data_IF_325880011689
#
_entry.id   IF_325880011689
#
_cell.length_a   1.000
_cell.length_b   1.000
_cell.length_c   1.000
_cell.angle_alpha   90.00
_cell.angle_beta   90.00
_cell.angle_gamma   90.00
#
_symmetry.space_group_name_H-M   'P 1'
#
loop_
_entity.id
_entity.type
_entity.pdbx_description
1 polymer ?
#
# COMPACT_ATOMS: atom_id res chain seq x y z
N UNK A 1 -19.07 16.64 0.38
CA UNK A 1 -20.03 16.36 -0.47
C UNK A 1 -21.06 15.75 -0.14
N UNK A 2 -22.11 15.59 0.03
CA UNK A 2 -23.31 14.63 0.25
C UNK A 2 -23.30 14.35 -1.38
N UNK A 3 -23.37 13.22 -2.08
CA UNK A 3 -24.17 12.72 -3.28
C UNK A 3 -25.36 12.66 -3.22
N UNK A 4 -25.96 13.62 -4.06
CA UNK A 4 -27.41 13.32 -4.06
C UNK A 4 -27.60 12.00 -5.07
N UNK A 5 -27.96 10.68 -4.77
CA UNK A 5 -28.74 10.38 -5.88
C UNK A 5 -29.59 10.20 -6.37
N UNK A 6 -30.09 9.84 -7.73
CA UNK A 6 -30.78 10.36 -8.85
C UNK A 6 -31.86 9.17 -8.61
N UNK A 7 -31.94 8.41 -7.58
CA UNK A 7 -33.04 8.00 -7.19
C UNK A 7 -34.03 7.99 -6.11
N UNK A 8 -35.59 7.47 -6.46
CA UNK A 8 -36.30 7.89 -5.05
C UNK A 8 -35.93 7.61 -3.75
N UNK A 9 -36.66 8.38 -2.80
CA UNK A 9 -35.63 7.20 -1.47
C UNK A 9 -35.92 6.55 -1.22
N UNK A 10 -34.66 5.72 -0.76
CA UNK A 10 -34.72 4.41 -0.24
C UNK A 10 -35.69 3.53 0.58
N UNK A 11 -36.33 2.67 0.50
CA UNK A 11 -37.63 2.32 1.36
C UNK A 11 -36.60 1.96 2.87
N UNK A 12 -37.55 2.12 3.94
CA UNK A 12 -37.56 1.88 5.25
C UNK A 12 -36.43 1.04 5.52
N UNK A 13 -35.25 0.93 6.01
CA UNK A 13 -34.54 0.23 6.56
C UNK A 13 -34.97 -1.75 7.25
N UNK A 14 -36.35 -1.54 7.56
CA UNK A 14 -37.16 -2.41 8.33
C UNK A 14 -38.14 -2.73 7.22
N UNK A 15 -38.28 -1.98 6.07
CA UNK A 15 -39.30 -2.55 4.87
C UNK A 15 -38.89 -3.73 4.19
N UNK A 16 -39.11 -4.86 4.38
CA UNK A 16 -38.76 -5.97 3.61
C UNK A 16 -39.48 -6.40 2.39
N UNK A 17 -40.97 -5.68 2.39
CA UNK A 17 -41.81 -5.34 0.70
C UNK A 17 -40.99 -4.84 -0.06
N UNK A 18 -40.61 -3.54 0.68
CA UNK A 18 -39.99 -2.08 -0.46
C UNK A 18 -39.07 -2.72 -1.09
N UNK A 19 -37.80 -3.04 0.10
CA UNK A 19 -36.53 -3.96 -0.29
C UNK A 19 -36.22 -5.02 -1.56
N UNK A 20 -37.93 -5.92 -1.26
CA UNK A 20 -37.84 -7.07 -2.16
C UNK A 20 -38.66 -6.35 -3.61
N UNK A 21 -39.48 -5.47 -3.85
CA UNK A 21 -39.67 -5.07 -5.06
C UNK A 21 -38.39 -4.01 -5.51
N UNK A 22 -37.46 -3.40 -4.75
CA UNK A 22 -36.75 -2.49 -5.54
C UNK A 22 -35.73 -3.96 -5.87
N UNK A 23 -35.56 -4.98 -5.35
CA UNK A 23 -34.49 -6.08 -5.71
C UNK A 23 -35.30 -6.61 -6.99
N UNK A 24 -36.62 -6.43 -7.50
CA UNK A 24 -37.39 -7.16 -8.86
C UNK A 24 -37.35 -6.03 -9.82
N UNK A 25 -37.35 -5.08 -8.93
CA UNK A 25 -37.64 -3.57 -10.41
C UNK A 25 -35.93 -3.57 -10.56
N UNK A 26 -34.66 -4.24 -10.03
CA UNK A 26 -33.35 -4.00 -10.45
C UNK A 26 -32.84 -2.56 -10.19
N UNK A 27 -33.49 -1.99 -9.13
CA UNK A 27 -32.84 -0.55 -8.66
C UNK A 27 -32.12 -0.45 -7.53
N UNK A 28 -31.50 -1.31 -7.19
CA UNK A 28 -30.50 -1.58 -6.19
C UNK A 28 -29.30 -0.43 -6.76
N UNK A 29 -29.09 -0.49 -8.38
CA UNK A 29 -28.24 0.13 -8.51
C UNK A 29 -27.55 1.38 -8.33
N UNK A 30 -29.33 2.08 -8.13
CA UNK A 30 -29.45 3.55 -7.87
C UNK A 30 -29.82 3.88 -6.49
N UNK A 31 -29.66 2.91 -5.39
CA UNK A 31 -30.18 2.93 -3.47
C UNK A 31 -28.66 3.50 -3.30
N UNK A 32 -28.54 4.20 -2.07
CA UNK A 32 -27.01 4.23 -1.14
C UNK A 32 -26.66 2.86 -0.89
N UNK A 33 -25.87 2.77 -0.89
CA UNK A 33 -24.68 1.28 0.39
C UNK A 33 -25.41 1.18 1.32
N UNK A 34 -25.25 2.29 1.65
CA UNK A 34 -25.52 2.74 3.42
C UNK A 34 -26.78 2.26 3.78
N UNK A 35 -27.48 2.89 2.91
CA UNK A 35 -29.03 2.13 3.41
C UNK A 35 -29.73 0.99 3.33
N UNK A 36 -28.49 0.16 2.45
CA UNK A 36 -28.57 -1.17 2.15
C UNK A 36 -28.30 -2.23 3.40
N UNK A 37 -27.02 -1.45 3.67
CA UNK A 37 -26.36 -2.03 5.30
C UNK A 37 -27.12 -2.03 6.19
N UNK A 38 -27.94 -1.09 6.11
CA UNK A 38 -29.03 -0.47 7.23
C UNK A 38 -29.97 -1.96 7.34
N UNK A 39 -30.69 -1.81 5.87
CA UNK A 39 -31.63 -2.82 6.06
C UNK A 39 -30.87 -4.22 6.03
N UNK A 40 -29.96 -4.43 5.27
CA UNK A 40 -29.33 -5.79 5.73
C UNK A 40 -29.22 -6.05 7.63
N UNK A 41 -28.80 -5.22 8.69
CA UNK A 41 -28.70 -5.38 9.67
C UNK A 41 -29.92 -5.12 10.30
N UNK A 42 -31.03 -4.64 9.74
CA UNK A 42 -32.54 -4.27 10.77
C UNK A 42 -33.73 -5.23 10.49
N UNK A 43 -33.26 -6.01 8.65
CA UNK A 43 -34.55 -6.89 8.26
C UNK A 43 -34.31 -8.30 9.21
N UNK A 44 -34.88 -8.42 9.61
CA UNK A 44 -35.21 -10.18 10.68
C UNK A 44 -34.68 -11.24 9.61
N UNK A 45 -33.54 -11.73 10.11
CA UNK A 45 -32.64 -12.87 9.55
C UNK A 45 -33.81 -14.04 9.08
N UNK A 46 -35.28 -14.12 9.64
CA UNK A 46 -36.11 -15.75 9.31
C UNK A 46 -37.23 -15.18 8.43
N UNK A 47 -37.43 -14.12 8.57
CA UNK A 47 -38.82 -13.79 7.68
C UNK A 47 -37.67 -12.62 6.02
N UNK A 48 -36.98 -12.24 6.25
CA UNK A 48 -36.23 -11.63 5.07
C UNK A 48 -35.45 -12.55 4.51
N UNK A 49 -35.03 -13.32 4.58
CA UNK A 49 -33.46 -14.41 4.80
C UNK A 49 -33.45 -14.07 2.62
N UNK A 50 -34.13 -14.10 2.04
CA UNK A 50 -34.19 -13.86 0.14
C UNK A 50 -33.89 -12.81 0.13
N UNK A 51 -34.49 -11.45 0.89
CA UNK A 51 -33.90 -10.05 0.95
C UNK A 51 -32.44 -9.73 1.26
N UNK A 52 -32.16 -10.13 2.19
CA UNK A 52 -30.65 -10.03 3.07
C UNK A 52 -29.98 -11.03 2.53
N UNK A 53 -30.16 -12.00 1.68
CA UNK A 53 -29.53 -12.31 0.50
C UNK A 53 -28.88 -11.71 -0.59
N UNK A 54 -29.54 -11.42 -1.13
CA UNK A 54 -29.76 -10.55 -2.52
C UNK A 54 -29.27 -8.95 -2.23
N UNK A 55 -29.13 -8.53 -0.82
CA UNK A 55 -28.65 -7.01 -0.28
C UNK A 55 -27.29 -7.07 0.02
N UNK A 56 -26.79 -8.57 0.83
CA UNK A 56 -25.77 -8.92 1.18
C UNK A 56 -24.45 -9.32 -0.45
N UNK A 57 -25.24 -9.94 -1.41
CA UNK A 57 -24.50 -10.14 -2.42
C UNK A 57 -24.16 -9.02 -3.43
N UNK A 58 -25.06 -7.60 -3.44
CA UNK A 58 -25.09 -6.85 -3.93
C UNK A 58 -23.71 -5.91 -3.17
N UNK A 59 -23.87 -5.50 -1.67
CA UNK A 59 -22.74 -5.20 -0.81
C UNK A 59 -21.56 -5.89 -0.74
N UNK A 60 -21.37 -7.04 -1.42
CA UNK A 60 -20.43 -7.90 -1.49
C UNK A 60 -19.66 -7.92 -2.67
N UNK A 61 -20.20 -7.20 -4.00
CA UNK A 61 -19.72 -6.87 -5.17
C UNK A 61 -19.22 -6.08 -5.12
N UNK A 62 -19.85 -4.94 -4.57
CA UNK A 62 -19.87 -3.49 -4.68
C UNK A 62 -18.69 -3.72 -3.90
N UNK A 63 -18.35 -3.95 -2.72
CA UNK A 63 -16.64 -4.20 -1.72
C UNK A 63 -15.58 -4.60 -2.53
N UNK A 64 -15.78 -5.26 -3.07
CA UNK A 64 -14.59 -5.81 -4.19
C UNK A 64 -14.47 -5.44 -5.34
N UNK A 65 -15.54 -4.92 -5.70
CA UNK A 65 -14.84 -3.57 -6.79
C UNK A 65 -14.19 -2.48 -6.24
N UNK A 66 -14.15 -1.90 -4.93
CA UNK A 66 -13.45 -1.09 -4.58
C UNK A 66 -12.32 -1.38 -4.14
N UNK A 67 -12.30 -2.28 -3.10
CA UNK A 67 -11.25 -3.14 -3.05
C UNK A 67 -10.08 -3.24 -4.40
N UNK A 68 -10.75 -4.00 -5.32
CA UNK A 68 -10.11 -4.12 -6.53
C UNK A 68 -9.39 -3.08 -7.03
N UNK A 69 -9.94 -1.97 -6.81
CA UNK A 69 -9.07 -0.54 -7.72
C UNK A 69 -8.19 -0.21 -6.49
N UNK A 70 -8.71 -0.09 -5.72
CA UNK A 70 -7.64 0.38 -4.23
C UNK A 70 -6.49 0.02 -4.11
N UNK A 71 -6.42 -1.67 -4.21
CA UNK A 71 -4.91 -2.61 -4.48
C UNK A 71 -4.02 -3.09 -5.16
N UNK A 72 -4.89 -2.50 -6.46
CA UNK A 72 -3.97 -2.94 -7.69
C UNK A 72 -3.17 -4.42 -7.65
N UNK A 73 -2.73 -4.68 -9.11
CA UNK A 73 -2.20 -5.65 -9.11
C UNK A 73 -0.09 -6.01 -8.76
N UNK A 74 0.07 -4.76 -8.48
CA UNK A 74 1.27 -4.61 -7.80
C UNK A 74 1.91 -5.67 -6.79
N UNK A 75 0.78 -6.24 -5.75
CA UNK A 75 1.34 -6.61 -4.20
C UNK A 75 1.35 -8.45 -4.75
N UNK A 76 2.04 -8.90 -3.90
CA UNK A 76 2.21 -10.18 -4.07
C UNK A 76 0.76 -11.05 -3.71
N UNK A 77 1.02 -11.88 -4.95
CA UNK A 77 -0.34 -13.16 -5.22
C UNK A 77 -1.68 -11.51 -5.83
N UNK A 78 -0.76 -10.89 -6.76
CA UNK A 78 -1.83 -9.45 -7.23
C UNK A 78 -3.03 -8.61 -6.35
N UNK A 79 -2.38 -8.79 -5.36
CA UNK A 79 -3.33 -7.75 -4.21
C UNK A 79 -4.32 -8.95 -3.67
N UNK A 80 -5.00 -10.25 -4.03
CA UNK A 80 -6.18 -11.07 -3.54
C UNK A 80 -5.78 -11.25 -2.21
N UNK A 81 -4.87 -11.73 -1.53
CA UNK A 81 -4.80 -12.01 -0.16
C UNK A 81 -5.25 -11.12 0.86
N UNK A 82 -4.58 -9.71 0.60
CA UNK A 82 -5.44 -7.96 0.72
C UNK A 82 -7.27 -8.12 0.72
N UNK A 83 -7.08 -8.36 -0.53
CA UNK A 83 -8.50 -8.27 -0.77
C UNK A 83 -9.59 -9.04 -0.26
N UNK A 84 -9.25 -10.42 0.44
CA UNK A 84 -9.86 -11.34 0.52
C UNK A 84 -10.14 -11.41 2.20
N UNK A 85 -9.25 -11.08 3.00
CA UNK A 85 -8.38 -10.43 4.40
C UNK A 85 -9.59 -9.19 4.67
N UNK A 86 -9.62 -8.30 3.80
CA UNK A 86 -10.54 -7.02 3.75
C UNK A 86 -11.93 -7.30 3.38
N UNK A 87 -12.10 -8.03 2.47
CA UNK A 87 -13.50 -8.56 2.52
C UNK A 87 -14.46 -9.19 3.52
N UNK A 88 -13.54 -10.08 3.67
CA UNK A 88 -14.02 -11.04 5.11
C UNK A 88 -14.56 -10.42 6.11
N UNK A 89 -13.68 -9.36 6.49
CA UNK A 89 -13.55 -8.42 7.57
C UNK A 89 -14.98 -7.28 7.63
N UNK A 90 -15.15 -6.94 6.05
CA UNK A 90 -16.03 -6.49 5.71
C UNK A 90 -17.51 -7.42 6.32
N UNK A 91 -17.71 -8.64 5.50
CA UNK A 91 -19.01 -9.27 5.84
C UNK A 91 -18.82 -9.28 6.94
N UNK A 92 -17.74 -9.79 8.14
CA UNK A 92 -18.23 -10.19 9.58
C UNK A 92 -18.90 -8.71 9.75
N UNK A 93 -18.18 -7.59 9.53
CA UNK A 93 -18.98 -6.12 10.09
C UNK A 93 -20.38 -5.95 9.53
N UNK A 94 -20.80 -6.35 8.35
CA UNK A 94 -22.05 -6.16 8.06
C UNK A 94 -23.07 -6.83 8.94
N UNK A 95 -22.59 -8.13 9.60
CA UNK A 95 -23.39 -8.84 10.42
C UNK A 95 -23.26 -8.51 11.98
N UNK A 96 -22.39 -7.96 12.38
CA UNK A 96 -22.22 -7.32 13.72
C UNK A 96 -22.60 -5.75 13.94
N UNK A 97 -23.90 -5.45 14.15
CA UNK A 97 -24.12 -3.74 13.65
C UNK A 97 -23.41 -2.93 15.11
N UNK A 98 -23.63 -3.52 16.09
CA UNK A 98 -22.67 -3.44 17.13
C UNK A 98 -21.39 -2.96 17.06
N UNK A 99 -20.61 -3.23 16.17
CA UNK A 99 -19.43 -3.22 16.19
C UNK A 99 -19.14 -2.16 15.77
N UNK A 100 -18.08 -1.26 15.68
CA UNK A 100 -17.61 0.04 15.40
C UNK A 100 -17.47 -0.03 13.46
N UNK A 101 -16.90 -1.03 13.18
CA UNK A 101 -17.33 -0.97 11.76
C UNK A 101 -18.80 -1.51 10.91
N UNK A 102 -19.51 -1.94 11.90
CA UNK A 102 -20.85 -1.91 11.40
C UNK A 102 -21.36 -1.18 11.66
N UNK A 103 -21.56 -0.11 12.84
CA UNK A 103 -22.04 1.17 12.69
C UNK A 103 -21.75 2.44 11.78
N UNK A 104 -20.41 2.18 11.32
CA UNK A 104 -19.64 2.76 10.27
C UNK A 104 -19.86 2.82 9.00
N UNK A 105 -20.13 1.34 8.54
CA UNK A 105 -20.38 1.02 7.60
C UNK A 105 -22.15 1.18 6.81
N UNK A 106 -23.09 1.98 7.92
CA UNK A 106 -24.02 2.25 8.33
C UNK A 106 -23.95 3.94 7.75
N UNK A 107 -22.93 4.65 7.96
CA UNK A 107 -22.84 6.19 7.34
C UNK A 107 -22.23 6.57 6.76
N UNK A 108 -21.26 5.42 6.30
CA UNK A 108 -20.06 5.47 5.06
C UNK A 108 -19.55 4.24 4.50
N UNK A 109 -19.97 3.58 3.49
CA UNK A 109 -20.02 2.30 3.27
C UNK A 109 -18.44 2.31 2.25
N UNK A 110 -18.70 3.26 1.29
CA UNK A 110 -16.92 2.96 0.83
C UNK A 110 -15.50 3.36 1.68
N UNK A 111 -16.17 4.57 2.18
CA UNK A 111 -15.21 5.42 3.21
C UNK A 111 -14.64 4.73 3.85
N UNK A 112 -15.34 3.31 4.41
CA UNK A 112 -14.97 2.14 5.58
C UNK A 112 -14.18 1.16 4.70
N UNK A 113 -14.39 0.89 3.81
CA UNK A 113 -13.73 0.03 2.80
C UNK A 113 -12.86 0.42 2.25
N UNK A 114 -12.45 1.63 1.79
CA UNK A 114 -11.25 2.16 1.28
C UNK A 114 -10.38 2.57 2.93
N UNK A 115 -10.39 2.60 3.91
CA UNK A 115 -10.27 3.18 5.06
C UNK A 115 -9.58 1.16 5.62
N UNK A 116 -10.26 0.63 5.22
CA UNK A 116 -9.84 -1.00 5.80
C UNK A 116 -8.33 -1.36 4.50
N UNK A 117 -8.65 -1.46 3.26
CA UNK A 117 -7.97 -1.58 2.81
C UNK A 117 -6.23 -1.17 2.54
N UNK A 118 -7.06 0.27 3.16
CA UNK A 118 -5.77 1.20 3.77
C UNK A 118 -4.48 0.62 4.91
N UNK A 119 -5.59 0.13 5.97
CA UNK A 119 -4.94 -0.42 7.16
C UNK A 119 -4.41 -1.68 6.48
N UNK A 120 -4.63 -2.35 5.80
CA UNK A 120 -4.35 -3.71 5.75
C UNK A 120 -3.07 -3.53 4.90
N UNK A 121 -3.21 -2.53 3.82
CA UNK A 121 -1.85 -2.57 3.04
C UNK A 121 -0.55 -1.78 4.20
N UNK A 122 -1.16 -0.82 4.92
CA UNK A 122 -0.08 -0.50 5.85
C UNK A 122 0.13 -1.55 6.61
N UNK A 123 -0.34 -2.36 7.05
CA UNK A 123 -0.19 -3.58 7.99
C UNK A 123 0.67 -4.79 7.03
N UNK A 124 0.88 -5.21 5.84
CA UNK A 124 1.58 -5.72 5.27
C UNK A 124 2.88 -4.94 5.23
N UNK A 125 3.17 -3.73 4.50
CA UNK A 125 4.23 -3.49 4.88
C UNK A 125 5.19 -3.35 5.91
N UNK A 126 4.52 -3.27 7.17
CA UNK A 126 5.02 -3.62 8.39
C UNK A 126 5.52 -4.55 8.52
N UNK A 127 5.36 -6.06 8.13
CA UNK A 127 5.49 -7.43 8.16
C UNK A 127 6.41 -7.62 7.10
N UNK A 128 6.38 -7.18 6.31
CA UNK A 128 7.94 -7.34 5.06
C UNK A 128 8.79 -6.47 5.57
N UNK A 129 9.15 -5.56 6.94
CA UNK A 129 9.88 -4.99 7.38
C UNK A 129 11.13 -5.89 8.04
N UNK A 130 10.37 -7.35 8.39
CA UNK A 130 11.46 -8.24 9.38
C UNK A 130 12.55 -7.93 8.24
N UNK A 131 13.96 -7.93 8.49
CA UNK A 131 15.31 -8.15 8.24
C UNK A 131 15.24 -9.85 7.77
N UNK A 132 15.89 -9.78 6.40
CA UNK A 132 15.82 -10.90 5.46
C UNK A 132 17.27 -11.67 6.53
N UNK A 133 16.97 -11.85 7.71
CA UNK A 133 18.03 -13.11 8.12
C UNK A 133 16.87 -14.27 8.99
N UNK A 134 16.73 -15.07 8.25
CA UNK A 134 16.41 -16.36 8.45
C UNK A 134 15.83 -17.02 7.76
N UNK A 135 16.08 -16.85 6.15
CA UNK A 135 15.67 -18.20 4.82
C UNK A 135 17.03 -18.18 4.30
N UNK A 136 18.38 -18.22 5.31
CA UNK A 136 19.05 -18.89 4.15
C UNK A 136 19.63 -20.40 4.49
N UNK A 137 19.04 -21.31 4.72
CA UNK A 137 19.51 -22.58 4.57
C UNK A 137 18.40 -23.83 4.48
N UNK A 138 17.78 -23.87 2.92
CA UNK A 138 17.41 -25.00 2.95
C UNK A 138 17.24 -24.99 1.24
N UNK A 139 17.75 -24.71 0.26
CA UNK A 139 17.78 -25.04 -0.89
C UNK A 139 19.11 -25.30 -1.35
N UNK A 140 20.30 -26.18 -0.73
CA UNK A 140 21.59 -26.88 -1.73
C UNK A 140 21.15 -27.79 -2.62
N UNK A 141 21.03 -27.43 -3.62
CA UNK A 141 22.03 -27.49 -4.65
C UNK A 141 20.87 -29.01 -5.28
N UNK A 142 20.50 -28.91 -6.65
CA UNK A 142 20.99 -29.68 -7.66
C UNK A 142 18.99 -29.76 -8.55
N UNK A 143 18.73 -29.58 -9.41
CA UNK A 143 20.07 -29.68 -10.74
C UNK A 143 19.38 -28.74 -12.11
N UNK A 144 20.61 -27.98 -13.07
CA UNK A 144 20.76 -28.39 -14.30
C UNK A 144 19.18 -28.28 -15.46
N UNK A 145 18.98 -27.06 -16.12
CA UNK A 145 19.14 -26.77 -17.35
C UNK A 145 18.53 -25.71 -18.06
N UNK A 146 19.58 -24.92 -18.57
CA UNK A 146 19.54 -23.54 -19.28
C UNK A 146 18.68 -23.05 -20.24
N UNK A 147 18.55 -22.24 -20.27
CA UNK A 147 17.92 -21.15 -21.60
C UNK A 147 18.30 -19.89 -21.68
N UNK A 148 19.71 -19.63 -22.55
CA UNK A 148 20.08 -18.18 -23.40
C UNK A 148 19.02 -17.14 -23.16
N UNK A 149 19.76 -16.20 -22.97
CA UNK A 149 19.62 -14.63 -23.72
C UNK A 149 18.29 -13.87 -24.28
N UNK A 150 17.86 -12.38 -24.05
CA UNK A 150 19.25 -11.65 -24.41
C UNK A 150 19.09 -9.82 -23.83
N UNK A 151 20.43 -9.40 -23.45
CA UNK A 151 20.54 -7.79 -23.25
C UNK A 151 20.63 -7.05 -24.50
N UNK A 152 20.53 -5.90 -24.05
CA UNK A 152 20.34 -5.11 -23.81
C UNK A 152 19.15 -3.62 -23.71
N UNK A 153 19.80 -2.73 -22.49
CA UNK A 153 19.25 -1.47 -22.48
C UNK A 153 17.81 -0.85 -22.04
N UNK A 154 17.62 -0.45 -20.71
CA UNK A 154 16.50 0.08 -20.12
C UNK A 154 15.83 -0.84 -19.26
N UNK A 155 16.41 -1.19 -18.15
CA UNK A 155 16.42 -2.20 -17.17
C UNK A 155 15.74 -0.88 -15.56
N UNK A 156 14.62 -0.91 -15.27
CA UNK A 156 14.15 0.14 -14.15
C UNK A 156 14.66 -0.75 -13.01
N UNK A 157 15.21 -2.15 -12.76
CA UNK A 157 15.30 -2.80 -11.62
C UNK A 157 16.56 -2.17 -10.93
N UNK A 158 18.00 -1.68 -11.78
CA UNK A 158 18.92 -1.72 -11.91
C UNK A 158 18.83 -0.31 -11.01
N UNK A 159 18.36 0.31 -11.58
CA UNK A 159 18.44 1.82 -10.89
C UNK A 159 17.58 1.77 -8.88
N UNK A 160 16.49 0.89 -8.99
CA UNK A 160 15.86 0.44 -7.51
C UNK A 160 16.85 -0.28 -6.81
N UNK A 161 17.89 -1.08 -7.22
CA UNK A 161 18.88 -1.99 -6.53
C UNK A 161 19.80 -0.75 -6.18
N UNK A 162 20.56 0.05 -7.26
CA UNK A 162 21.43 1.34 -6.57
C UNK A 162 20.98 2.32 -5.33
N UNK A 163 19.19 2.42 -5.63
CA UNK A 163 18.93 3.00 -4.24
C UNK A 163 18.95 2.92 -2.78
N UNK A 164 18.75 1.14 -2.92
CA UNK A 164 18.66 0.58 -1.87
C UNK A 164 20.23 0.22 -1.22
N UNK A 165 21.30 0.42 -1.94
CA UNK A 165 22.43 -0.02 -1.67
C UNK A 165 23.08 1.54 -0.86
N UNK A 166 22.60 2.68 -1.34
CA UNK A 166 22.80 3.97 -1.09
C UNK A 166 21.96 4.38 0.35
N UNK A 167 20.84 3.83 0.42
CA UNK A 167 19.97 4.05 1.66
C UNK A 167 20.95 3.52 3.03
N UNK A 168 21.46 2.24 2.95
CA UNK A 168 21.93 1.22 3.65
C UNK A 168 23.40 1.57 4.08
N UNK A 169 24.17 2.61 2.97
CA UNK A 169 25.02 2.75 3.12
C UNK A 169 24.91 4.45 3.88
N UNK A 170 24.15 5.36 3.67
CA UNK A 170 23.98 6.14 4.56
C UNK A 170 23.60 6.19 6.05
N UNK A 171 22.76 5.26 6.21
CA UNK A 171 22.53 4.56 7.46
C UNK A 171 23.71 4.48 8.49
N UNK A 172 25.12 4.09 7.82
CA UNK A 172 26.03 3.53 8.50
C UNK A 172 26.54 5.44 9.07
N UNK A 173 26.02 6.31 8.55
CA UNK A 173 26.86 7.71 9.18
C UNK A 173 25.88 8.08 10.50
N UNK A 174 26.56 8.10 11.24
CA UNK A 174 26.00 8.27 13.17
C UNK A 174 25.00 9.87 12.83
N UNK A 175 25.18 10.55 12.60
CA UNK A 175 25.04 11.87 12.46
C UNK A 175 23.54 12.13 11.53
N UNK A 176 22.45 11.95 11.62
CA UNK A 176 21.44 12.36 10.79
C UNK A 176 21.27 13.68 10.19
N UNK A 177 22.15 14.53 10.24
CA UNK A 177 21.73 16.25 9.97
C UNK A 177 22.82 16.13 8.73
N UNK A 178 23.79 15.37 8.61
CA UNK A 178 24.89 15.09 7.73
C UNK A 178 24.38 13.93 7.01
N UNK A 179 23.74 12.79 7.41
CA UNK A 179 22.92 12.01 6.51
C UNK A 179 21.70 13.00 5.62
N UNK A 180 20.63 13.61 6.06
CA UNK A 180 19.84 14.26 5.19
C UNK A 180 20.84 15.30 4.31
N UNK A 181 21.17 16.00 4.61
CA UNK A 181 22.41 16.83 4.16
C UNK A 181 22.88 16.34 2.64
N UNK A 182 23.90 15.11 2.83
CA UNK A 182 23.84 14.36 1.35
C UNK A 182 22.83 13.74 1.05
N UNK A 183 21.75 13.40 1.85
CA UNK A 183 20.92 12.96 0.68
C UNK A 183 20.49 14.29 -0.09
N UNK A 184 20.55 15.20 0.31
CA UNK A 184 19.74 16.29 -0.50
C UNK A 184 20.82 16.65 -1.50
N UNK A 185 22.07 16.42 -1.45
CA UNK A 185 22.98 16.96 -2.39
C UNK A 185 23.30 15.71 -3.41
N UNK A 186 22.58 14.58 -3.16
CA UNK A 186 22.86 13.44 -3.65
C UNK A 186 21.54 13.18 -4.92
N UNK A 187 20.70 13.95 -4.41
CA UNK A 187 19.36 14.06 -4.98
C UNK A 187 19.27 15.72 -6.26
N UNK A 188 20.21 16.21 -6.11
CA UNK A 188 20.69 17.59 -6.59
C UNK A 188 19.49 17.44 -8.19
N UNK A 189 18.84 17.93 -8.93
CA UNK A 189 18.60 18.29 -9.72
C UNK A 189 19.58 19.52 -10.61
N UNK A 190 20.33 18.72 -11.89
CA UNK A 190 20.96 19.43 -12.25
C UNK A 190 20.96 20.77 -13.14
N UNK A 191 19.91 21.03 -12.75
CA UNK A 191 19.18 22.71 -13.39
C UNK A 191 18.22 23.23 -12.33
N UNK A 192 18.74 24.04 -10.97
CA UNK A 192 18.67 24.81 -10.82
C UNK A 192 18.89 25.05 -9.10
N UNK A 193 18.66 24.01 -8.45
CA UNK A 193 19.13 23.80 -6.65
C UNK A 193 20.34 24.58 -6.57
N UNK A 194 20.92 25.20 -5.79
CA UNK A 194 21.91 25.71 -5.32
C UNK A 194 22.30 25.50 -4.06
N UNK A 195 23.97 24.84 -3.69
CA UNK A 195 24.13 24.61 -2.51
C UNK A 195 23.72 24.99 -1.19
N UNK A 196 23.29 26.81 -1.74
CA UNK A 196 22.84 27.52 -0.59
C UNK A 196 21.06 27.39 -0.21
N UNK A 197 20.68 26.20 -1.00
CA UNK A 197 18.91 25.64 -0.76
C UNK A 197 18.68 24.83 0.31
N UNK A 198 19.86 23.43 -0.49
CA UNK A 198 20.31 22.70 0.74
C UNK A 198 20.82 23.16 2.17
N UNK A 199 21.73 24.07 2.55
CA UNK A 199 21.68 24.60 3.57
C UNK A 199 21.05 25.29 4.38
N UNK A 200 20.17 26.36 3.65
CA UNK A 200 18.96 26.90 4.19
C UNK A 200 18.01 25.92 4.78
N UNK A 201 17.95 24.71 4.05
CA UNK A 201 16.69 23.44 4.56
C UNK A 201 17.59 22.41 5.55
N UNK A 202 18.83 22.73 5.80
CA UNK A 202 19.37 21.57 6.95
C UNK A 202 19.64 22.93 7.89
N UNK A 203 19.08 24.01 7.58
CA UNK A 203 19.60 25.30 8.72
C UNK A 203 21.34 25.21 9.56
N UNK A 204 22.17 25.11 7.96
CA UNK A 204 23.69 25.57 8.31
C UNK A 204 24.11 26.37 7.04
N UNK A 205 25.47 26.60 7.24
CA UNK A 205 26.11 27.41 6.63
C UNK A 205 26.71 26.56 5.08
N UNK A 206 26.53 27.11 4.01
CA UNK A 206 27.26 26.12 3.10
C UNK A 206 28.59 26.11 3.00
N UNK A 207 29.53 26.65 4.00
CA UNK A 207 30.70 26.14 4.36
C UNK A 207 30.46 24.65 5.08
N UNK A 208 29.41 24.67 6.11
CA UNK A 208 29.45 23.66 6.98
C UNK A 208 28.78 22.64 5.75
N UNK A 209 27.62 22.82 4.82
CA UNK A 209 27.56 22.10 4.14
C UNK A 209 28.43 21.23 3.39
N UNK A 210 29.28 22.05 2.54
CA UNK A 210 30.41 21.49 2.01
C UNK A 210 31.64 20.61 2.49
N UNK A 211 31.85 20.55 3.94
CA UNK A 211 32.14 20.49 4.79
C UNK A 211 31.91 18.91 5.33
N UNK A 212 30.74 19.09 5.33
CA UNK A 212 29.55 17.81 6.01
C UNK A 212 29.51 16.07 4.63
N UNK A 213 29.42 17.33 3.28
CA UNK A 213 29.77 16.28 2.14
C UNK A 213 30.92 15.90 2.25
N UNK A 214 31.98 16.64 2.48
CA UNK A 214 33.35 15.86 2.19
C UNK A 214 33.73 14.84 3.85
N UNK A 215 33.77 15.07 4.41
CA UNK A 215 33.66 14.56 5.51
C UNK A 215 32.65 13.20 5.48
N UNK A 216 31.41 13.10 4.83
CA UNK A 216 30.96 11.60 4.68
C UNK A 216 31.02 11.20 3.84
N UNK A 217 31.92 11.93 2.41
CA UNK A 217 32.59 11.27 1.25
C UNK A 217 34.04 10.36 1.82
N UNK A 218 34.57 10.81 2.59
CA UNK A 218 35.85 10.43 3.36
C UNK A 218 35.67 9.37 4.27
N UNK A 219 34.55 9.32 5.13
CA UNK A 219 33.91 8.20 6.04
C UNK A 219 33.56 7.41 5.23
N UNK A 220 32.53 6.77 4.25
CA UNK A 220 32.53 6.26 2.86
C UNK A 220 33.32 5.75 2.70
N UNK A 221 34.74 6.42 1.77
CA UNK A 221 35.67 5.91 1.29
C UNK A 221 36.39 5.21 2.20
N UNK A 222 36.62 5.16 3.76
CA UNK A 222 37.23 4.36 4.93
C UNK A 222 36.86 3.21 5.18
N UNK A 223 35.00 2.74 4.88
CA UNK A 223 34.82 1.84 4.85
C UNK A 223 34.82 0.68 3.96
N UNK A 224 35.43 -0.44 4.67
CA UNK A 224 35.50 -1.87 3.76
C UNK A 224 34.31 -2.33 3.20
N UNK A 225 33.02 -2.27 3.37
CA UNK A 225 32.02 -2.24 2.96
C UNK A 225 31.85 -1.13 1.35
N UNK A 226 32.23 -0.57 1.37
CA UNK A 226 32.44 0.70 0.13
C UNK A 226 34.13 0.36 -1.22
N UNK A 227 34.90 -0.64 -0.40
CA UNK A 227 35.80 -0.86 -0.82
C UNK A 227 35.74 -1.84 -1.50
N UNK A 228 34.95 -2.88 -1.17
CA UNK A 228 34.39 -4.39 -1.49
C UNK A 228 33.57 -4.24 -2.80
N UNK A 229 32.58 -3.54 -2.65
CA UNK A 229 31.09 -2.64 -3.59
C UNK A 229 32.35 -2.16 -4.75
N UNK A 230 33.64 -1.39 -4.59
CA UNK A 230 34.49 -1.05 -5.68
C UNK A 230 35.08 -2.48 -6.05
N UNK A 231 35.73 -3.27 -5.65
CA UNK A 231 36.37 -3.96 -5.88
C UNK A 231 35.26 -5.16 -6.87
N UNK A 232 34.31 -5.15 -6.48
CA UNK A 232 33.57 -6.23 -7.02
C UNK A 232 32.99 -5.32 -8.41
N UNK A 233 32.78 -3.81 -8.48
CA UNK A 233 32.47 -3.47 -9.67
C UNK A 233 33.09 -3.33 -10.57
N UNK A 234 34.60 -3.45 -10.20
CA UNK A 234 36.12 -3.15 -11.16
C UNK A 234 36.68 -4.64 -12.10
N UNK A 235 35.69 -5.78 -11.20
CA UNK A 235 36.32 -6.96 -12.04
C UNK A 235 36.96 -8.04 -11.65
N UNK A 236 37.82 -7.19 -10.28
CA UNK A 236 39.33 -8.18 -10.03
C UNK A 236 39.08 -9.06 -9.09
N UNK A 237 38.50 -10.10 -9.99
CA UNK A 237 38.70 -11.79 -9.46
C UNK A 237 40.00 -12.09 -8.62
N UNK A 238 40.09 -12.62 -7.57
CA UNK A 238 41.52 -13.13 -7.26
C UNK A 238 42.44 -14.43 -7.69
#
# INVERSE_FOLDING_TARGET
MKRVFAGGPPPASTDSEGWRKAIEDGALTRLPLESMVAALQDLDPRTASDVRRALLKYLSDAASRILRGAVGFHHPNRGEDIIYRVHTKICEALFRPESSDGQALRAGFADIVNFRVKDAIATENKHSRIPVEAHLNEFAEQDDSGSTLPTPANDPLCAAEEKLDVERILALVAEDRKRLAFRLYMNKPETGSTDRDIAKAVGVSTKTLVQWVEEVRTELQSKKEVQDLRKLSVGEKP
#
